data_IF_501228534618
#
_entry.id   IF_501228534618
#
_cell.length_a   1.000
_cell.length_b   1.000
_cell.length_c   1.000
_cell.angle_alpha   90.00
_cell.angle_beta   90.00
_cell.angle_gamma   90.00
#
_symmetry.space_group_name_H-M   'P 1'
#
loop_
_entity.id
_entity.type
_entity.pdbx_description
1 polymer ?
#
# COMPACT_ATOMS: atom_id res chain seq x y z
N UNK A 1 -22.04 0.56 -22.85
CA UNK A 1 -20.80 0.26 -22.16
C UNK A 1 -19.68 -0.60 -22.70
N UNK A 2 -19.24 -0.71 -23.22
CA UNK A 2 -17.99 -1.57 -23.84
C UNK A 2 -17.13 -1.75 -22.95
N UNK A 3 -17.40 -3.31 -22.21
CA UNK A 3 -16.07 -3.78 -21.31
C UNK A 3 -15.37 -3.73 -22.27
N UNK A 4 -14.42 -2.95 -21.96
CA UNK A 4 -12.82 -3.12 -22.66
C UNK A 4 -11.91 -4.42 -21.46
N UNK A 5 -12.10 -5.33 -22.27
CA UNK A 5 -11.16 -6.60 -22.29
C UNK A 5 -9.71 -5.48 -21.82
N UNK A 6 -9.07 -5.60 -20.71
CA UNK A 6 -7.67 -4.81 -20.20
C UNK A 6 -7.27 -6.32 -21.35
N UNK A 7 -6.21 -6.31 -21.84
CA UNK A 7 -5.15 -6.95 -22.49
C UNK A 7 -4.25 -7.12 -21.47
N UNK A 8 -3.81 -8.06 -20.90
CA UNK A 8 -2.66 -8.11 -20.13
C UNK A 8 -1.29 -8.32 -20.76
N UNK A 9 -0.51 -7.41 -20.29
CA UNK A 9 0.62 -6.98 -21.71
C UNK A 9 2.46 -7.50 -20.34
N UNK A 10 3.20 -8.25 -21.02
CA UNK A 10 4.02 -8.49 -20.69
C UNK A 10 5.24 -7.24 -20.84
N UNK A 11 5.19 -6.63 -20.08
CA UNK A 11 7.10 -5.39 -19.80
C UNK A 11 7.93 -6.36 -19.60
N UNK A 12 8.65 -5.69 -20.42
CA UNK A 12 10.56 -6.35 -20.37
C UNK A 12 10.97 -5.23 -19.87
N UNK A 13 11.84 -5.30 -18.41
CA UNK A 13 12.58 -4.06 -17.87
C UNK A 13 13.96 -3.90 -18.67
N UNK A 14 14.56 -2.92 -19.06
CA UNK A 14 15.76 -2.99 -19.97
C UNK A 14 16.24 -1.40 -19.63
N UNK A 15 17.01 -1.55 -18.40
CA UNK A 15 17.79 -0.50 -17.76
C UNK A 15 18.61 0.31 -18.64
N UNK A 16 18.88 -0.05 -19.86
CA UNK A 16 19.72 0.84 -21.01
C UNK A 16 19.05 1.74 -21.24
N UNK A 17 17.97 1.30 -21.31
CA UNK A 17 16.43 2.51 -22.05
C UNK A 17 15.91 3.72 -21.08
N UNK A 18 16.87 3.79 -19.99
CA UNK A 18 16.83 4.77 -18.74
C UNK A 18 17.12 6.46 -19.75
N UNK A 19 15.94 6.98 -19.43
CA UNK A 19 16.47 8.35 -19.95
C UNK A 19 16.07 9.46 -18.43
N UNK A 20 16.96 10.55 -18.72
CA UNK A 20 16.90 11.42 -17.17
C UNK A 20 15.48 11.97 -17.05
N UNK A 21 14.97 12.75 -16.50
CA UNK A 21 14.06 13.60 -15.88
C UNK A 21 13.69 14.54 -17.22
N UNK A 22 14.98 15.25 -17.29
CA UNK A 22 15.15 16.45 -18.52
C UNK A 22 14.61 15.68 -20.00
N UNK A 23 14.92 15.06 -19.92
CA UNK A 23 14.42 13.68 -21.17
C UNK A 23 13.27 13.24 -20.97
N UNK A 24 12.42 13.28 -20.21
CA UNK A 24 10.71 12.59 -19.72
C UNK A 24 9.96 13.66 -20.50
N UNK A 25 8.77 13.71 -20.78
CA UNK A 25 7.82 15.03 -20.78
C UNK A 25 6.85 15.01 -19.90
N UNK A 26 7.48 14.36 -18.41
CA UNK A 26 6.96 15.01 -16.52
C UNK A 26 7.61 16.51 -16.53
N UNK A 27 6.68 16.94 -15.77
CA UNK A 27 7.10 18.68 -15.50
C UNK A 27 7.11 18.28 -13.80
N UNK A 28 8.31 18.69 -13.19
CA UNK A 28 7.77 17.94 -12.00
C UNK A 28 7.10 19.81 -11.15
N UNK A 29 6.09 19.67 -10.36
CA UNK A 29 5.69 21.05 -9.37
C UNK A 29 6.60 21.90 -9.12
N UNK A 30 6.54 22.71 -8.96
CA UNK A 30 7.71 23.44 -8.09
C UNK A 30 6.64 23.95 -7.09
N UNK A 31 5.84 23.30 -6.58
CA UNK A 31 4.82 23.44 -5.30
C UNK A 31 5.64 22.95 -4.19
N UNK A 32 6.06 23.39 -3.19
CA UNK A 32 6.85 22.96 -2.02
C UNK A 32 6.19 23.25 -1.12
N UNK A 33 5.52 22.08 0.17
CA UNK A 33 4.98 22.70 1.22
C UNK A 33 6.04 21.90 2.15
N UNK A 34 6.26 22.75 3.36
CA UNK A 34 7.48 22.51 4.16
C UNK A 34 6.26 22.29 5.64
N UNK A 35 6.60 20.55 5.99
CA UNK A 35 5.89 20.30 7.64
C UNK A 35 6.82 20.73 8.34
N UNK A 36 6.27 21.19 9.16
CA UNK A 36 6.81 21.97 10.33
C UNK A 36 6.47 21.35 11.42
N UNK A 37 7.27 20.27 12.12
CA UNK A 37 7.34 19.30 13.29
C UNK A 37 7.75 20.02 14.59
N UNK A 38 6.79 19.74 15.69
CA UNK A 38 7.59 19.98 17.05
C UNK A 38 8.65 19.22 17.60
N UNK A 39 8.61 19.58 18.91
CA UNK A 39 9.37 18.45 19.44
C UNK A 39 9.41 17.46 19.80
N UNK A 40 7.98 17.10 20.11
CA UNK A 40 7.06 15.72 20.14
C UNK A 40 6.60 15.34 19.40
N UNK A 41 6.66 15.56 18.08
CA UNK A 41 6.51 14.67 16.80
C UNK A 41 8.00 14.37 16.20
N UNK A 42 8.07 13.34 16.30
CA UNK A 42 8.87 12.24 15.63
C UNK A 42 8.38 11.58 14.28
N UNK A 43 9.11 11.86 13.12
CA UNK A 43 9.05 11.31 12.08
C UNK A 43 9.86 10.44 11.60
N UNK A 44 9.17 9.19 11.11
CA UNK A 44 10.57 8.36 11.00
C UNK A 44 10.74 8.53 9.08
N UNK A 45 12.26 7.89 8.59
CA UNK A 45 12.33 8.14 7.16
C UNK A 45 11.65 7.17 6.39
N UNK A 46 10.39 6.17 6.73
CA UNK A 46 9.54 5.45 6.35
C UNK A 46 8.01 6.05 6.67
N UNK A 47 7.83 6.80 7.20
CA UNK A 47 6.65 8.04 6.86
C UNK A 47 5.80 7.88 5.96
N UNK A 48 4.46 7.49 5.83
CA UNK A 48 3.90 7.89 4.47
C UNK A 48 3.07 9.15 5.22
N UNK A 49 2.90 10.05 3.81
CA UNK A 49 2.46 11.06 3.69
C UNK A 49 0.75 11.34 2.75
N UNK A 50 -0.46 11.11 3.10
CA UNK A 50 -1.35 11.48 2.71
C UNK A 50 -1.75 13.02 2.80
N UNK A 51 -1.88 13.48 1.28
CA UNK A 51 -3.14 14.70 1.26
C UNK A 51 -4.21 14.26 0.98
N UNK A 52 -5.08 15.65 2.00
CA UNK A 52 -6.95 15.32 2.33
C UNK A 52 -6.83 16.88 2.16
N UNK A 53 -8.04 17.31 1.88
CA UNK A 53 -8.48 18.68 1.68
C UNK A 53 -8.33 19.52 2.69
N UNK A 54 -8.10 19.11 3.88
CA UNK A 54 -7.25 20.20 5.08
C UNK A 54 -6.08 20.44 5.12
N UNK A 55 -5.73 19.57 4.87
CA UNK A 55 -4.43 19.44 5.01
C UNK A 55 -3.34 18.14 4.54
N UNK A 56 -2.23 17.79 5.46
CA UNK A 56 -1.47 16.65 5.14
C UNK A 56 -1.69 15.71 6.56
N UNK A 57 -1.74 14.15 6.68
CA UNK A 57 -1.57 13.38 7.54
C UNK A 57 -0.19 12.45 6.97
N UNK A 58 0.45 12.29 8.37
CA UNK A 58 1.66 11.45 8.16
C UNK A 58 1.51 10.52 9.11
N UNK A 59 1.73 9.04 8.65
CA UNK A 59 1.85 8.04 9.62
C UNK A 59 3.21 7.33 9.66
N UNK A 60 3.66 6.45 10.18
CA UNK A 60 4.33 5.16 9.64
C UNK A 60 3.70 3.97 10.55
N UNK A 61 3.96 3.17 9.37
CA UNK A 61 3.10 1.24 9.97
C UNK A 61 3.44 0.53 10.34
N UNK A 62 3.63 -0.32 12.04
CA UNK A 62 4.34 -1.28 12.67
C UNK A 62 5.03 -0.27 13.48
N UNK A 63 5.03 1.71 13.51
CA UNK A 63 5.80 1.77 14.07
C UNK A 63 4.86 2.30 15.71
N UNK A 64 5.94 2.77 17.05
CA UNK A 64 5.36 3.31 18.13
C UNK A 64 4.75 4.73 17.82
N UNK A 65 4.87 5.27 16.33
CA UNK A 65 4.94 6.61 16.41
C UNK A 65 2.98 6.82 16.22
N UNK A 66 2.72 8.13 16.15
CA UNK A 66 1.49 8.26 16.45
C UNK A 66 1.33 9.02 14.95
N UNK A 67 -0.20 9.14 14.43
CA UNK A 67 -0.81 9.76 13.28
C UNK A 67 -0.93 11.38 13.63
N UNK A 68 -0.27 12.07 12.69
CA UNK A 68 0.18 12.94 13.03
C UNK A 68 -0.65 13.88 11.73
N UNK A 69 -1.29 15.33 12.12
CA UNK A 69 -2.46 15.83 11.23
C UNK A 69 -1.59 17.22 10.80
N UNK A 70 -1.41 17.51 9.94
CA UNK A 70 -0.75 19.47 9.26
C UNK A 70 -1.49 19.98 8.84
N UNK A 71 -1.96 20.94 8.91
CA UNK A 71 -2.65 22.06 7.91
C UNK A 71 -2.25 22.19 6.71
N UNK A 72 -3.11 22.76 5.42
CA UNK A 72 -2.31 23.13 4.01
C UNK A 72 -1.29 23.66 3.85
N UNK A 73 -0.52 24.48 4.93
CA UNK A 73 0.50 25.18 4.91
C UNK A 73 1.51 24.74 5.85
N UNK A 74 1.19 23.34 5.97
CA UNK A 74 2.29 22.23 6.76
C UNK A 74 2.60 22.49 8.20
N UNK A 75 1.69 23.71 8.68
CA UNK A 75 2.05 23.20 9.94
C UNK A 75 0.92 22.23 11.05
N UNK A 76 1.58 21.78 12.53
CA UNK A 76 1.22 20.85 12.77
C UNK A 76 -0.07 21.48 13.59
N UNK A 77 -1.03 20.31 13.55
CA UNK A 77 -2.33 20.99 13.79
C UNK A 77 -2.75 19.56 14.87
N UNK A 78 -1.91 18.95 15.44
CA UNK A 78 -2.34 18.11 16.08
C UNK A 78 -2.14 16.12 15.97
N UNK A 79 -2.77 15.06 16.70
CA UNK A 79 -3.01 13.57 16.38
C UNK A 79 -3.90 13.20 15.83
N UNK A 80 -3.90 12.22 15.04
CA UNK A 80 -5.17 11.66 14.82
C UNK A 80 -5.49 10.37 16.04
N UNK A 81 -6.71 10.97 16.59
CA UNK A 81 -6.62 9.29 17.66
C UNK A 81 -5.45 9.33 18.74
N UNK A 82 -5.35 8.57 19.83
CA UNK A 82 -4.23 8.53 20.60
C UNK A 82 -4.08 6.66 20.77
N UNK A 83 -2.77 6.37 20.80
CA UNK A 83 -2.54 4.83 20.74
C UNK A 83 -3.21 4.52 22.14
N UNK A 84 -3.57 3.47 22.32
CA UNK A 84 -3.57 3.03 23.75
C UNK A 84 -4.76 1.55 23.83
N UNK A 85 -5.35 1.26 24.78
CA UNK A 85 -6.51 0.42 25.07
C UNK A 85 -7.76 0.64 25.57
N UNK A 86 -8.13 2.08 25.45
CA UNK A 86 -9.40 2.73 25.57
C UNK A 86 -10.57 3.10 23.95
N UNK A 87 -11.47 3.57 24.77
CA UNK A 87 -12.51 4.04 23.74
C UNK A 87 -11.87 4.64 22.71
N UNK A 88 -11.66 4.28 21.14
CA UNK A 88 -11.64 5.20 20.17
C UNK A 88 -9.89 5.02 19.85
N UNK A 89 -8.90 4.40 21.02
CA UNK A 89 -7.60 4.14 20.93
C UNK A 89 -7.56 2.50 20.23
N UNK A 90 -6.25 3.06 19.48
CA UNK A 90 -5.66 2.37 18.79
C UNK A 90 -4.33 1.47 19.43
N UNK A 91 -3.67 0.39 19.28
CA UNK A 91 -3.02 -0.39 19.70
C UNK A 91 -1.38 0.04 18.57
N UNK A 92 -1.90 -0.10 17.41
CA UNK A 92 -0.65 -0.13 16.75
C UNK A 92 -1.21 0.59 15.39
N UNK A 93 -0.82 0.97 14.05
CA UNK A 93 -0.55 1.24 13.10
C UNK A 93 -0.08 0.21 11.89
N UNK A 94 -1.51 -0.11 11.49
CA UNK A 94 -1.24 -1.48 10.28
C UNK A 94 -0.87 -0.89 9.13
N UNK A 95 -1.94 -0.08 8.72
CA UNK A 95 -2.48 0.90 7.77
C UNK A 95 -3.44 2.07 7.91
N UNK A 96 -2.97 2.97 7.14
CA UNK A 96 -4.14 4.39 7.05
C UNK A 96 -4.63 4.57 5.74
N UNK A 97 -5.88 4.38 5.06
CA UNK A 97 -6.36 5.44 4.45
C UNK A 97 -7.71 5.45 4.71
N UNK A 98 -8.09 7.25 3.47
CA UNK A 98 -9.30 7.81 3.52
C UNK A 98 -10.04 7.50 2.59
N UNK A 99 -11.11 7.38 3.36
CA UNK A 99 -12.30 6.53 2.32
C UNK A 99 -13.01 8.06 1.94
N UNK A 100 -12.46 8.64 0.82
CA UNK A 100 -12.77 9.54 -0.08
C UNK A 100 -14.62 9.87 -0.47
N UNK A 101 -15.24 9.02 0.11
CA UNK A 101 -16.64 9.55 -0.22
C UNK A 101 -17.59 9.90 1.48
N UNK A 102 -16.77 9.36 2.24
CA UNK A 102 -17.20 9.43 3.64
C UNK A 102 -16.20 11.19 4.21
N UNK A 103 -15.48 11.46 3.43
CA UNK A 103 -14.74 12.01 4.04
C UNK A 103 -13.78 11.39 5.71
N UNK A 104 -13.78 10.21 5.83
CA UNK A 104 -13.57 9.69 6.95
C UNK A 104 -11.73 9.37 6.90
N UNK A 105 -11.19 9.41 8.10
CA UNK A 105 -9.44 8.66 8.29
C UNK A 105 -9.79 7.36 8.49
N UNK A 106 -9.61 5.84 8.11
CA UNK A 106 -9.64 4.70 8.40
C UNK A 106 -8.29 4.21 8.81
N UNK A 107 -8.30 3.53 10.24
CA UNK A 107 -7.34 3.16 10.38
C UNK A 107 -7.00 1.89 10.62
N UNK A 108 -6.42 0.74 10.15
CA UNK A 108 -6.38 -0.66 10.56
C UNK A 108 -5.26 -0.40 11.52
N UNK A 109 -5.80 -1.43 12.79
CA UNK A 109 -5.32 -1.80 13.86
C UNK A 109 -5.45 -3.37 14.32
N UNK A 110 -5.22 -3.65 15.71
CA UNK A 110 -5.82 -4.74 15.92
C UNK A 110 -6.97 -4.76 16.76
N UNK A 111 -7.98 -5.76 16.00
CA UNK A 111 -9.33 -6.18 16.36
C UNK A 111 -9.89 -5.12 15.26
N UNK A 112 -9.60 -4.23 14.54
CA UNK A 112 -10.54 -3.76 13.54
C UNK A 112 -9.78 -2.00 12.92
N UNK A 113 -10.76 -1.95 12.14
CA UNK A 113 -11.10 -0.34 11.63
C UNK A 113 -11.27 0.97 12.34
N UNK A 114 -9.99 1.60 13.06
CA UNK A 114 -10.28 2.50 13.89
C UNK A 114 -11.10 4.06 12.79
N UNK A 115 -12.50 4.94 13.13
CA UNK A 115 -12.71 5.84 12.04
C UNK A 115 -12.50 6.87 12.87
N UNK A 116 -12.02 8.20 11.86
CA UNK A 116 -11.87 9.37 12.81
C UNK A 116 -11.98 10.46 11.83
N UNK A 117 -12.24 11.75 12.25
CA UNK A 117 -12.16 12.85 11.07
C UNK A 117 -11.30 13.14 11.07
N UNK A 118 -10.32 14.35 10.46
CA UNK A 118 -9.51 14.85 9.76
C UNK A 118 -8.95 15.35 10.55
N UNK A 119 -9.74 15.95 12.14
CA UNK A 119 -9.37 16.80 13.37
C UNK A 119 -9.23 15.61 14.55
N UNK A 120 -9.01 14.56 13.74
CA UNK A 120 -8.54 13.85 15.27
C UNK A 120 -9.47 13.10 16.32
N UNK A 121 -10.68 12.96 16.20
CA UNK A 121 -12.44 12.95 16.70
C UNK A 121 -12.45 11.57 15.93
N UNK A 122 -12.25 10.55 16.96
CA UNK A 122 -13.25 9.30 16.89
C UNK A 122 -14.48 9.39 16.82
N UNK A 123 -14.90 8.61 15.42
CA UNK A 123 -16.27 8.62 15.16
C UNK A 123 -16.98 6.93 15.18
N UNK A 124 -16.17 5.94 15.08
CA UNK A 124 -16.69 4.55 15.13
C UNK A 124 -15.35 3.14 15.10
N UNK A 125 -15.84 1.97 15.12
CA UNK A 125 -15.08 0.85 15.11
C UNK A 125 -15.58 0.30 14.29
N UNK A 126 -15.05 -0.56 13.26
CA UNK A 126 -15.64 -1.49 12.18
C UNK A 126 -14.41 -2.94 12.57
N UNK A 127 -15.61 -3.93 12.82
CA UNK A 127 -14.64 -5.35 13.36
C UNK A 127 -14.16 -5.72 12.18
N UNK A 128 -12.52 -6.48 12.29
CA UNK A 128 -12.03 -6.49 11.39
C UNK A 128 -11.30 -8.20 12.31
N UNK A 129 -11.88 -9.07 11.51
CA UNK A 129 -11.20 -10.07 12.20
C UNK A 129 -10.10 -11.06 11.31
N UNK A 130 -9.88 -10.68 10.07
CA UNK A 130 -8.78 -10.74 8.90
C UNK A 130 -7.78 -10.74 9.55
N UNK A 131 -6.38 -11.14 9.72
CA UNK A 131 -5.07 -10.22 10.05
C UNK A 131 -4.18 -9.59 8.83
N UNK A 132 -5.02 -8.61 8.75
CA UNK A 132 -4.56 -7.76 7.15
C UNK A 132 -3.26 -6.47 7.55
N UNK A 133 -2.13 -6.90 6.72
CA UNK A 133 -1.48 -6.21 6.74
C UNK A 133 -1.66 -4.50 6.30
N UNK A 134 -1.97 -4.53 5.22
CA UNK A 134 -2.55 -3.45 4.25
C UNK A 134 -4.06 -3.61 3.62
N UNK A 135 -4.78 -2.54 3.39
CA UNK A 135 -6.33 -2.55 2.91
C UNK A 135 -6.25 -1.55 2.30
N UNK A 136 -7.23 -1.49 1.29
CA UNK A 136 -7.40 -0.29 0.32
C UNK A 136 -9.80 -0.56 0.37
N UNK A 137 -10.33 0.69 -0.05
CA UNK A 137 -11.23 1.07 0.22
C UNK A 137 -12.03 1.02 -1.90
N UNK A 138 -12.91 0.55 -2.78
CA UNK A 138 -13.09 0.54 -3.76
C UNK A 138 -13.77 1.96 -4.07
N UNK A 139 -14.31 2.08 -5.45
CA UNK A 139 -15.13 3.18 -5.64
C UNK A 139 -16.79 2.47 -5.28
N UNK A 140 -16.78 1.53 -5.17
CA UNK A 140 -18.25 1.17 -4.37
C UNK A 140 -18.08 0.34 -3.27
N UNK A 141 -17.16 1.14 -2.08
CA UNK A 141 -17.36 0.93 -0.41
C UNK A 141 -16.51 -0.56 -0.43
N UNK A 142 -16.52 -1.61 -1.31
CA UNK A 142 -15.67 -2.74 -0.91
C UNK A 142 -14.37 -2.05 0.04
N UNK A 143 -14.29 -3.09 0.68
CA UNK A 143 -12.79 -3.49 1.20
C UNK A 143 -11.88 -4.17 1.02
N UNK A 144 -10.90 -4.11 0.53
CA UNK A 144 -9.72 -4.93 0.51
C UNK A 144 -8.82 -5.17 1.15
N UNK A 145 -8.45 -6.52 1.70
CA UNK A 145 -7.95 -6.53 2.86
C UNK A 145 -6.65 -7.52 2.05
N UNK A 146 -5.41 -6.89 2.07
CA UNK A 146 -4.55 -7.93 1.90
C UNK A 146 -3.76 -8.80 3.32
N UNK A 147 -3.64 -10.21 3.60
CA UNK A 147 -3.60 -10.72 4.74
C UNK A 147 -2.48 -11.54 4.18
N UNK A 148 -1.75 -11.18 2.82
CA UNK A 148 -0.51 -11.84 2.53
C UNK A 148 -0.33 -13.58 3.06
N UNK A 149 0.66 -14.18 2.83
CA UNK A 149 0.43 -15.64 3.34
C UNK A 149 0.37 -15.98 4.75
N UNK A 150 -0.43 -15.58 5.12
CA UNK A 150 -1.43 -16.24 6.38
C UNK A 150 -2.25 -17.07 6.06
N UNK A 151 -1.95 -18.56 6.57
CA UNK A 151 -2.45 -19.29 5.95
C UNK A 151 -3.67 -19.85 7.13
N UNK A 152 -4.29 -18.97 7.83
CA UNK A 152 -5.60 -19.01 8.89
C UNK A 152 -6.77 -18.62 7.63
N UNK A 153 -6.81 -18.32 6.77
CA UNK A 153 -7.59 -18.32 6.17
C UNK A 153 -7.44 -19.09 3.96
N UNK A 154 -6.75 -20.16 4.87
CA UNK A 154 -6.72 -21.30 3.42
C UNK A 154 -5.38 -20.53 2.71
N UNK A 155 -5.69 -20.60 1.37
CA UNK A 155 -4.43 -20.14 0.54
C UNK A 155 -4.78 -18.55 -0.17
N UNK A 156 -5.66 -18.18 0.42
CA UNK A 156 -5.88 -16.51 -0.23
C UNK A 156 -5.09 -15.18 0.19
N UNK A 157 -4.34 -14.87 -0.41
CA UNK A 157 -3.68 -13.45 -0.08
C UNK A 157 -4.44 -12.36 0.18
N UNK A 158 -6.05 -12.02 -0.82
CA UNK A 158 -6.46 -11.08 -0.47
C UNK A 158 -7.64 -11.26 -0.36
N UNK A 159 -8.49 -10.51 0.57
CA UNK A 159 -9.94 -10.62 0.90
C UNK A 159 -10.95 -9.33 0.84
N UNK A 160 -11.71 -9.49 -0.38
CA UNK A 160 -12.65 -8.23 -0.39
C UNK A 160 -13.88 -8.61 0.12
N UNK A 161 -14.59 -7.57 0.75
CA UNK A 161 -15.64 -7.52 1.79
C UNK A 161 -16.57 -6.04 1.34
N UNK A 162 -17.74 -6.41 1.52
CA UNK A 162 -18.52 -5.33 1.27
C UNK A 162 -18.40 -4.20 2.59
N UNK A 163 -18.90 -2.82 2.41
CA UNK A 163 -18.95 -1.76 3.31
C UNK A 163 -19.26 -2.05 4.71
N UNK A 164 -19.95 -3.12 4.89
CA UNK A 164 -20.53 -3.73 6.62
C UNK A 164 -19.33 -4.67 6.52
N UNK A 165 -18.10 -5.29 6.07
CA UNK A 165 -17.37 -6.08 6.20
C UNK A 165 -17.75 -7.43 6.54
N UNK A 166 -18.93 -8.09 5.57
CA UNK A 166 -19.80 -9.21 5.17
C UNK A 166 -19.54 -9.47 3.37
N UNK A 167 -19.60 -10.05 3.03
CA UNK A 167 -20.09 -10.88 2.09
C UNK A 167 -18.72 -10.85 1.45
N UNK A 168 -17.97 -11.90 1.96
CA UNK A 168 -16.59 -12.37 1.43
C UNK A 168 -16.25 -12.86 0.14
N UNK A 169 -15.66 -12.30 -0.58
CA UNK A 169 -14.57 -13.05 -1.86
C UNK A 169 -13.14 -13.26 -1.28
N UNK A 170 -13.15 -13.95 -2.11
CA UNK A 170 -11.23 -14.50 -1.90
C UNK A 170 -10.42 -14.39 -3.16
N UNK A 171 -9.21 -13.51 -3.21
CA UNK A 171 -8.15 -13.54 -4.49
C UNK A 171 -6.84 -13.89 -4.56
N UNK A 172 -6.16 -14.13 -5.06
CA UNK A 172 -4.67 -14.47 -4.94
C UNK A 172 -4.27 -15.77 -4.77
N UNK A 173 -4.87 -16.75 -4.74
CA UNK A 173 -4.99 -18.24 -4.07
C UNK A 173 -3.13 -18.79 -4.58
N UNK A 174 -2.57 -18.79 -3.70
CA UNK A 174 -1.15 -19.01 -3.66
C UNK A 174 -0.80 -19.23 -2.52
N UNK A 175 -0.35 -20.99 -2.48
CA UNK A 175 0.88 -21.22 -1.54
C UNK A 175 1.59 -20.73 -1.48
N UNK A 176 2.36 -20.46 -0.36
CA UNK A 176 3.74 -19.54 -0.13
C UNK A 176 4.55 -20.09 0.94
N UNK A 177 5.18 -19.99 1.71
CA UNK A 177 5.55 -20.28 3.22
C UNK A 177 6.51 -18.49 3.15
N UNK A 178 6.06 -17.81 2.51
CA UNK A 178 7.44 -16.62 2.74
C UNK A 178 6.54 -15.86 3.41
N UNK A 179 7.82 -15.24 4.33
CA UNK A 179 7.09 -14.17 5.25
C UNK A 179 6.58 -12.98 4.93
N UNK A 180 5.51 -12.42 5.99
CA UNK A 180 4.79 -11.20 4.93
C UNK A 180 5.93 -9.87 5.48
N UNK A 181 5.86 -9.10 4.37
CA UNK A 181 6.94 -8.03 4.76
C UNK A 181 6.16 -6.78 5.16
N UNK A 182 6.48 -5.63 5.44
CA UNK A 182 6.00 -4.59 5.81
C UNK A 182 6.11 -3.69 4.08
N UNK A 183 4.57 -3.69 3.27
CA UNK A 183 4.62 -3.03 2.05
C UNK A 183 3.73 -2.51 2.15
N UNK A 184 3.79 -0.71 0.54
CA UNK A 184 2.94 -0.40 0.30
C UNK A 184 1.73 -0.85 -0.87
N UNK A 185 1.19 -1.98 -0.15
CA UNK A 185 0.53 -2.87 -1.35
C UNK A 185 -0.66 -2.41 -2.33
N UNK A 186 -1.20 -1.15 -1.85
CA UNK A 186 -2.30 -0.65 -2.35
C UNK A 186 -2.03 0.84 -3.24
N UNK A 187 -1.67 1.49 -4.27
CA UNK A 187 -1.18 2.43 -4.68
C UNK A 187 -3.40 3.11 -5.21
N UNK A 188 -3.29 4.28 -4.63
CA UNK A 188 -4.61 5.13 -5.52
C UNK A 188 -4.11 6.56 -6.02
N UNK A 189 -4.57 6.47 -7.37
CA UNK A 189 -4.16 8.12 -7.96
C UNK A 189 -5.80 8.21 -8.85
N UNK A 190 -6.18 9.32 -8.41
CA UNK A 190 -7.95 9.64 -8.64
C UNK A 190 -8.58 8.61 -8.71
N UNK A 191 -9.16 7.86 -9.44
CA UNK A 191 -9.99 6.85 -9.67
C UNK A 191 -9.53 5.27 -10.02
N UNK A 192 -8.17 5.22 -10.32
CA UNK A 192 -7.28 4.14 -10.11
C UNK A 192 -6.89 3.72 -8.65
N UNK A 193 -7.16 2.34 -8.42
CA UNK A 193 -7.00 1.52 -7.47
C UNK A 193 -6.05 -0.04 -7.80
N UNK A 194 -4.59 0.20 -7.64
CA UNK A 194 -4.19 -0.54 -8.17
C UNK A 194 -3.39 -1.39 -6.41
N UNK A 195 -2.77 -2.65 -7.05
CA UNK A 195 -2.15 -3.15 -6.05
C UNK A 195 -0.87 -4.11 -6.34
N UNK A 196 -0.35 -4.47 -5.72
CA UNK A 196 1.45 -4.93 -6.16
C UNK A 196 1.81 -5.59 -5.16
N UNK A 197 2.17 -7.06 -4.89
CA UNK A 197 3.29 -7.57 -3.89
C UNK A 197 5.02 -7.08 -3.96
N UNK A 198 5.69 -6.59 -3.06
CA UNK A 198 6.88 -6.63 -3.67
C UNK A 198 7.86 -7.58 -3.72
N UNK A 199 7.42 -8.47 -3.78
CA UNK A 199 8.24 -9.86 -4.23
C UNK A 199 7.48 -10.88 -5.09
N UNK A 200 6.54 -9.81 -6.04
CA UNK A 200 5.91 -10.57 -7.13
C UNK A 200 5.98 -9.15 -8.41
N UNK A 201 6.06 -9.91 -9.31
CA UNK A 201 6.15 -8.75 -10.83
C UNK A 201 4.86 -8.96 -11.14
N UNK A 202 3.54 -9.47 -10.79
CA UNK A 202 2.42 -9.07 -11.53
C UNK A 202 1.86 -7.76 -10.60
N UNK A 203 1.22 -7.15 -11.50
CA UNK A 203 0.49 -5.31 -11.23
C UNK A 203 -0.80 -6.11 -11.77
N UNK A 204 -1.92 -5.43 -10.87
CA UNK A 204 -3.37 -5.63 -9.92
C UNK A 204 -3.78 -3.88 -10.42
N UNK A 205 -4.96 -4.17 -10.97
CA UNK A 205 -5.77 -2.91 -10.96
C UNK A 205 -7.08 -3.78 -9.95
N UNK A 206 -7.83 -3.00 -9.23
CA UNK A 206 -8.80 -3.25 -8.71
C UNK A 206 -9.82 -2.01 -9.37
N UNK A 207 -11.25 -2.41 -10.20
CA UNK A 207 -11.87 -1.76 -10.83
C UNK A 207 -13.82 -2.50 -10.43
N UNK A 208 -14.47 -1.63 -10.65
CA UNK A 208 -15.90 -2.41 -10.39
C UNK A 208 -16.24 -3.42 -9.30
N UNK A 209 -15.34 -3.45 -8.36
CA UNK A 209 -15.46 -4.69 -7.23
C UNK A 209 -14.62 -5.69 -7.84
N UNK A 210 -13.86 -5.87 -8.74
CA UNK A 210 -12.69 -6.94 -9.31
C UNK A 210 -11.41 -6.54 -9.08
N UNK A 211 -10.68 -7.53 -9.00
CA UNK A 211 -9.00 -7.75 -9.22
C UNK A 211 -8.84 -7.79 -10.42
N UNK A 212 -8.22 -7.36 -11.27
CA UNK A 212 -7.66 -7.83 -12.30
C UNK A 212 -6.40 -7.95 -13.04
N UNK A 213 -5.63 -8.22 -13.16
CA UNK A 213 -4.32 -8.72 -13.33
C UNK A 213 -3.93 -7.68 -14.90
N UNK A 214 -3.25 -6.46 -14.74
CA UNK A 214 -2.83 -5.82 -15.44
C UNK A 214 -1.39 -5.84 -16.33
N UNK A 215 -0.89 -6.15 -15.78
CA UNK A 215 0.76 -6.54 -16.32
C UNK A 215 1.35 -7.07 -15.80
N UNK A 216 2.23 -8.05 -16.34
CA UNK A 216 3.16 -8.77 -15.77
C UNK A 216 4.61 -8.15 -16.16
N UNK A 217 5.55 -8.14 -15.42
CA UNK A 217 6.92 -7.75 -15.37
C UNK A 217 7.87 -8.49 -15.37
N UNK A 218 8.67 -8.57 -16.34
CA UNK A 218 9.88 -9.33 -16.65
C UNK A 218 10.97 -8.49 -16.78
N UNK A 219 11.95 -9.12 -15.76
CA UNK A 219 13.09 -8.68 -15.18
C UNK A 219 14.28 -9.60 -15.27
N UNK A 220 14.60 -9.14 -16.86
CA UNK A 220 15.52 -11.19 -17.40
C UNK A 220 16.74 -10.80 -16.63
N UNK A 221 17.48 -9.97 -15.64
CA UNK A 221 18.24 -10.19 -14.92
C UNK A 221 18.58 -10.02 -13.55
N UNK A 222 16.94 -10.00 -12.97
CA UNK A 222 16.90 -9.41 -11.90
C UNK A 222 15.40 -10.34 -11.55
N UNK A 223 15.70 -11.75 -12.13
CA UNK A 223 14.50 -12.26 -11.63
C UNK A 223 14.20 -13.24 -10.20
N UNK A 224 13.09 -13.18 -9.35
CA UNK A 224 12.99 -13.59 -8.55
C UNK A 224 13.57 -15.00 -8.60
N UNK A 225 14.32 -15.56 -7.24
CA UNK A 225 14.79 -16.81 -7.03
C UNK A 225 13.35 -17.55 -7.54
N UNK A 226 13.02 -19.06 -7.92
CA UNK A 226 12.37 -20.18 -7.81
C UNK A 226 11.91 -20.77 -7.16
N UNK A 227 12.98 -20.92 -6.12
CA UNK A 227 12.46 -21.44 -5.15
C UNK A 227 12.18 -20.82 -3.72
N UNK A 228 12.01 -19.20 -3.64
CA UNK A 228 11.25 -18.60 -2.97
C UNK A 228 9.81 -18.88 -2.08
N UNK A 229 9.08 -19.64 -3.10
CA UNK A 229 7.75 -20.06 -2.43
C UNK A 229 8.01 -21.83 -1.30
N UNK A 230 8.97 -22.22 -1.74
CA UNK A 230 9.32 -23.60 -1.16
C UNK A 230 9.99 -23.01 0.62
N UNK A 231 10.81 -22.46 -0.09
CA UNK A 231 11.27 -21.87 1.58
C UNK A 231 10.46 -20.79 2.49
N UNK A 232 10.63 -20.80 3.71
CA UNK A 232 10.13 -20.39 5.04
C UNK A 232 11.61 -19.78 5.88
N UNK A 233 10.12 -18.43 6.51
CA UNK A 233 11.87 -18.14 7.74
C UNK A 233 12.63 -17.46 7.30
N UNK A 234 13.80 -17.89 7.59
CA UNK A 234 15.37 -17.28 7.63
C UNK A 234 15.52 -17.59 6.15
N UNK A 235 15.06 -18.59 5.36
CA UNK A 235 15.59 -19.69 4.65
C UNK A 235 15.75 -17.99 3.28
N UNK A 236 14.22 -17.78 3.25
CA UNK A 236 13.51 -16.89 2.48
C UNK A 236 14.72 -15.59 2.49
N UNK A 237 15.12 -14.74 3.80
CA UNK A 237 15.85 -13.91 3.42
C UNK A 237 17.28 -14.14 3.00
N UNK A 238 17.81 -15.61 3.40
CA UNK A 238 19.04 -15.85 3.09
C UNK A 238 19.44 -16.23 1.33
N UNK A 239 18.19 -16.59 1.02
CA UNK A 239 18.38 -16.64 -0.65
C UNK A 239 18.00 -15.41 -0.82
N UNK A 240 17.09 -14.31 -0.83
CA UNK A 240 16.83 -13.06 -1.07
C UNK A 240 18.39 -12.33 -1.04
N UNK A 241 19.32 -12.31 0.05
CA UNK A 241 20.36 -11.82 0.04
C UNK A 241 21.26 -12.23 -0.83
N UNK A 242 21.23 -13.56 -1.07
CA UNK A 242 22.63 -14.23 -2.12
C UNK A 242 22.07 -13.71 -3.24
N UNK A 243 20.61 -13.26 -3.95
CA UNK A 243 20.38 -13.02 -4.98
C UNK A 243 20.11 -12.06 -5.56
N UNK A 244 20.34 -12.05 -7.02
CA UNK A 244 20.06 -10.74 -7.73
C UNK A 244 18.53 -10.75 -8.32
N UNK A 245 17.79 -9.80 -7.70
CA UNK A 245 16.52 -9.72 -7.92
C UNK A 245 15.62 -8.56 -8.21
N UNK A 246 14.71 -8.04 -8.77
CA UNK A 246 13.83 -6.57 -8.40
C UNK A 246 13.05 -6.47 -7.45
N UNK A 247 12.64 -5.60 -6.79
CA UNK A 247 11.51 -5.50 -5.49
C UNK A 247 10.76 -4.62 -6.29
N UNK A 248 9.83 -4.69 -6.38
CA UNK A 248 8.76 -3.57 -6.77
C UNK A 248 8.22 -2.70 -5.38
N UNK A 249 8.12 -1.73 -5.08
CA UNK A 249 8.13 -1.03 -3.59
C UNK A 249 6.72 -0.02 -4.07
N UNK A 250 6.29 0.44 -5.24
CA UNK A 250 5.22 1.10 -5.67
C UNK A 250 5.07 1.37 -6.90
N UNK A 251 3.56 1.10 -6.40
CA UNK A 251 2.99 1.19 -8.40
C UNK A 251 1.38 1.68 -8.11
N UNK A 252 1.29 2.61 -9.15
CA UNK A 252 0.72 4.27 -9.42
C UNK A 252 0.39 3.91 -10.88
N UNK A 253 -0.87 4.14 -11.34
CA UNK A 253 -1.51 3.63 -13.24
C UNK A 253 -2.03 5.09 -12.74
N UNK A 254 -1.95 5.72 -13.90
CA UNK A 254 -3.44 6.88 -14.37
C UNK A 254 -3.41 6.49 -15.86
N UNK A 255 -4.45 7.67 -16.85
CA UNK A 255 -4.75 7.38 -17.90
C UNK A 255 -3.61 7.16 -18.87
N UNK A 256 -2.39 7.85 -18.80
CA UNK A 256 -1.67 8.02 -19.34
C UNK A 256 -0.05 7.06 -19.11
N UNK A 257 0.11 7.21 -17.98
CA UNK A 257 1.25 6.25 -17.38
C UNK A 257 0.87 5.26 -16.14
N UNK A 258 2.09 4.22 -15.97
CA UNK A 258 2.27 3.55 -15.09
C UNK A 258 4.07 4.31 -14.42
N UNK A 259 3.72 4.27 -12.86
CA UNK A 259 4.82 4.63 -12.34
C UNK A 259 5.33 3.54 -11.38
N UNK A 260 6.03 2.82 -11.54
CA UNK A 260 6.64 2.26 -10.38
C UNK A 260 8.09 2.34 -9.75
N UNK A 261 8.09 2.13 -8.51
CA UNK A 261 9.92 2.60 -8.01
C UNK A 261 10.30 0.85 -7.99
N UNK A 262 10.93 0.83 -8.26
CA UNK A 262 12.05 -0.47 -8.32
C UNK A 262 12.64 -0.61 -7.68
N UNK A 263 13.43 -1.69 -6.67
CA UNK A 263 14.41 -1.54 -5.84
C UNK A 263 15.26 -3.16 -6.70
N UNK A 264 16.08 -2.75 -7.15
CA UNK A 264 17.04 -3.62 -7.48
C UNK A 264 18.09 -3.86 -6.42
N UNK A 265 18.04 -5.29 -5.89
CA UNK A 265 18.98 -6.26 -4.52
C UNK A 265 20.59 -6.07 -5.18
N UNK A 266 21.26 -6.00 -4.39
CA UNK A 266 23.11 -6.12 -4.69
C UNK A 266 23.70 -4.72 -5.48
N UNK A 267 22.64 -3.99 -6.41
CA UNK A 267 23.08 -2.62 -7.07
C UNK A 267 22.66 -1.53 -6.09
N UNK A 268 22.00 -1.39 -4.82
CA UNK A 268 21.01 -0.55 -3.79
C UNK A 268 20.96 0.34 -4.69
N UNK A 269 20.52 0.15 -5.88
CA UNK A 269 19.57 1.18 -6.77
C UNK A 269 18.22 1.20 -6.49
N UNK A 270 17.49 2.26 -6.71
CA UNK A 270 16.47 2.26 -6.76
C UNK A 270 15.75 3.22 -8.27
N UNK A 271 15.06 3.03 -8.86
CA UNK A 271 14.80 3.57 -10.18
C UNK A 271 13.05 3.27 -10.08
#
# INVERSE_FOLDING_TARGET
CSVKHKKTFDYIFNKTEAITLEQSKLTLSKDITVLSFSDSSMVDRNSSIIKVDSGWIVYSKNSESSILSFTSDGQFSGYIGHRGNGPGEYTSVYDVVVNQKSKVLEVLSDGGIFCYTFGGDFLDKKEVTYPAFSFAIDDRQNYWFYVGNNTTYGDAKMICTDENIANVAYYLHQKSNMLPMVENNFGRNGEWLTFHESLNHDLYTIENGKLDLSYAMDFPNYKLPKKLHELSGMEVIEELQRSNYASIINYLENHDYIFLNVLLNNEGERI
#
